data_IF_245347291963
#
_entry.id   IF_245347291963
#
_cell.length_a   1.000
_cell.length_b   1.000
_cell.length_c   1.000
_cell.angle_alpha   90.00
_cell.angle_beta   90.00
_cell.angle_gamma   90.00
#
_symmetry.space_group_name_H-M   'P 1'
#
loop_
_entity.id
_entity.type
_entity.pdbx_description
1 polymer ?
#
# COMPACT_ATOMS: atom_id res chain seq x y z
N UNK A 1 -20.31 -24.49 35.23
CA UNK A 1 -19.42 -22.66 35.16
C UNK A 1 -20.02 -22.05 33.49
N UNK A 2 -20.61 -20.74 33.48
CA UNK A 2 -20.66 -20.64 32.40
C UNK A 2 -19.10 -20.47 31.33
N UNK A 3 -19.33 -21.43 30.03
CA UNK A 3 -18.18 -21.84 29.46
C UNK A 3 -18.31 -20.73 28.90
N UNK A 4 -18.30 -19.14 28.88
CA UNK A 4 -18.14 -18.15 27.66
C UNK A 4 -16.94 -17.47 27.89
N UNK A 5 -16.02 -17.22 27.22
CA UNK A 5 -15.48 -16.27 26.88
C UNK A 5 -15.57 -15.50 26.45
N UNK A 6 -16.43 -14.25 27.48
CA UNK A 6 -16.72 -12.62 27.03
C UNK A 6 -15.88 -12.12 26.00
N UNK A 7 -16.81 -11.91 24.74
CA UNK A 7 -16.10 -11.08 23.52
C UNK A 7 -15.48 -10.02 23.65
N UNK A 8 -14.38 -9.53 24.02
CA UNK A 8 -13.85 -8.38 24.15
C UNK A 8 -13.28 -7.99 25.58
N UNK A 9 -13.03 -9.06 25.81
CA UNK A 9 -11.95 -9.41 27.03
C UNK A 9 -10.94 -9.55 26.95
N UNK A 10 -10.09 -9.26 28.44
CA UNK A 10 -8.57 -9.24 27.53
C UNK A 10 -8.14 -10.54 28.16
N UNK A 11 -8.80 -11.53 28.53
CA UNK A 11 -8.57 -12.77 28.55
C UNK A 11 -8.60 -14.27 27.50
N UNK A 12 -10.02 -13.41 26.98
CA UNK A 12 -10.26 -14.20 25.95
C UNK A 12 -9.19 -15.16 24.81
N UNK A 13 -8.77 -13.67 23.92
CA UNK A 13 -7.52 -14.33 23.47
C UNK A 13 -6.33 -15.62 23.98
N UNK A 14 -6.14 -15.05 24.88
CA UNK A 14 -5.19 -16.31 25.26
C UNK A 14 -5.42 -17.57 25.60
N UNK A 15 -7.10 -17.00 26.61
CA UNK A 15 -7.87 -18.71 26.94
C UNK A 15 -8.09 -19.25 25.41
N UNK A 16 -8.65 -19.26 24.31
CA UNK A 16 -8.69 -19.57 22.93
C UNK A 16 -7.57 -19.98 22.48
N UNK A 17 -6.21 -19.34 22.24
CA UNK A 17 -4.80 -19.45 22.48
C UNK A 17 -3.85 -21.05 22.78
N UNK A 18 -4.38 -21.40 24.43
CA UNK A 18 -3.98 -22.07 24.86
C UNK A 18 -5.00 -23.38 24.63
N UNK A 19 -6.09 -23.51 24.54
CA UNK A 19 -7.28 -24.10 23.57
C UNK A 19 -6.69 -25.08 22.85
N UNK A 20 -6.20 -23.96 21.86
CA UNK A 20 -6.15 -24.44 20.29
C UNK A 20 -4.45 -24.50 20.31
N UNK A 21 -3.49 -24.75 21.08
CA UNK A 21 -1.95 -24.73 21.08
C UNK A 21 -2.04 -26.35 21.49
N UNK A 22 -2.94 -26.60 22.36
CA UNK A 22 -2.59 -28.09 22.22
C UNK A 22 -3.15 -28.96 21.22
N UNK A 23 -3.65 -28.46 20.48
CA UNK A 23 -3.87 -29.28 18.96
C UNK A 23 -2.84 -29.15 17.93
N UNK A 24 -1.71 -28.52 17.85
CA UNK A 24 -0.34 -28.14 17.51
C UNK A 24 0.22 -29.27 17.92
N UNK A 25 0.84 -29.29 19.08
CA UNK A 25 1.18 -30.29 20.17
C UNK A 25 0.96 -31.72 19.83
N UNK A 26 -0.52 -31.81 19.45
CA UNK A 26 -0.70 -33.38 19.62
C UNK A 26 -0.59 -33.67 17.99
N UNK A 27 -0.53 -33.23 16.94
CA UNK A 27 -0.03 -32.96 15.25
C UNK A 27 1.21 -33.32 15.18
N UNK A 28 2.46 -32.58 16.73
CA UNK A 28 3.97 -32.73 16.22
C UNK A 28 4.09 -34.02 17.22
N UNK A 29 3.55 -34.25 17.98
CA UNK A 29 3.46 -35.35 18.88
C UNK A 29 3.60 -37.17 18.27
N UNK A 30 2.00 -36.63 17.69
CA UNK A 30 1.81 -37.88 16.65
C UNK A 30 2.68 -38.09 15.24
N UNK A 31 2.67 -37.01 14.88
CA UNK A 31 3.56 -36.51 13.64
C UNK A 31 2.95 -37.02 12.44
N UNK A 32 1.95 -36.29 12.58
CA UNK A 32 0.49 -36.62 11.42
C UNK A 32 -0.68 -35.61 11.30
N UNK A 33 -0.97 -35.38 10.41
CA UNK A 33 -1.92 -34.35 10.09
C UNK A 33 -1.01 -32.56 9.84
N UNK A 34 0.01 -33.11 9.19
CA UNK A 34 0.85 -31.56 8.86
C UNK A 34 1.05 -32.06 7.53
N UNK A 35 0.68 -30.86 6.78
CA UNK A 35 1.27 -30.76 5.63
C UNK A 35 2.99 -30.29 5.32
N UNK A 36 3.60 -31.03 4.33
CA UNK A 36 4.89 -31.58 4.02
C UNK A 36 5.02 -30.28 3.08
N UNK A 37 5.73 -29.07 3.36
CA UNK A 37 6.25 -28.17 2.18
C UNK A 37 7.66 -28.63 2.01
N UNK A 38 7.38 -29.13 0.22
CA UNK A 38 9.39 -29.65 -0.26
C UNK A 38 9.54 -30.73 0.47
N UNK A 39 8.37 -31.65 0.95
CA UNK A 39 9.03 -32.56 1.64
C UNK A 39 9.99 -32.28 3.25
N UNK A 40 9.94 -31.20 3.24
CA UNK A 40 10.58 -30.92 4.64
C UNK A 40 10.48 -29.99 5.59
N UNK A 41 9.41 -28.73 5.15
CA UNK A 41 9.19 -28.28 6.39
C UNK A 41 7.58 -28.56 6.93
N UNK A 42 7.16 -29.17 7.89
CA UNK A 42 6.05 -29.10 8.42
C UNK A 42 5.36 -28.25 8.75
N UNK A 43 3.96 -28.02 8.05
CA UNK A 43 3.18 -26.75 8.50
C UNK A 43 1.78 -27.50 9.00
N UNK A 44 1.67 -27.20 10.39
CA UNK A 44 0.93 -27.66 11.46
C UNK A 44 -0.83 -27.29 11.09
N UNK A 45 -1.58 -27.17 11.64
CA UNK A 45 -3.24 -26.59 11.41
C UNK A 45 -2.72 -25.40 12.20
N UNK A 46 -2.79 -24.12 11.50
CA UNK A 46 -2.67 -22.36 11.99
C UNK A 46 -3.72 -22.31 12.29
N UNK A 47 -3.62 -21.67 13.82
CA UNK A 47 -5.02 -21.25 14.29
C UNK A 47 -5.02 -19.65 14.35
N UNK A 48 -5.69 -18.67 14.93
CA UNK A 48 -5.58 -17.19 15.44
C UNK A 48 -6.94 -17.32 16.12
N UNK A 49 -6.71 -17.26 17.58
CA UNK A 49 -7.56 -16.93 18.82
C UNK A 49 -8.39 -17.79 18.08
N UNK A 50 -9.97 -17.55 17.68
CA UNK A 50 -10.86 -18.54 17.49
C UNK A 50 -10.66 -19.16 15.92
N UNK A 51 -10.37 -18.68 14.92
CA UNK A 51 -9.94 -18.84 13.29
C UNK A 51 -8.82 -20.00 13.59
N UNK A 52 -9.66 -21.72 12.70
CA UNK A 52 -8.59 -22.51 12.70
C UNK A 52 -8.64 -22.85 11.42
N UNK A 53 -7.60 -23.01 10.76
CA UNK A 53 -7.12 -23.51 9.62
C UNK A 53 -6.31 -24.55 9.40
N UNK A 54 -6.39 -25.91 7.97
CA UNK A 54 -5.88 -26.78 8.12
C UNK A 54 -5.80 -26.66 6.41
N UNK A 55 -4.62 -27.39 6.57
CA UNK A 55 -3.98 -27.26 4.89
C UNK A 55 -3.38 -28.99 4.66
N UNK A 56 -4.04 -29.56 3.81
CA UNK A 56 -3.37 -31.03 3.72
C UNK A 56 -3.51 -30.78 1.85
N UNK A 57 -2.43 -31.66 1.92
CA UNK A 57 -2.05 -32.29 0.14
C UNK A 57 -2.61 -32.77 -0.73
N UNK A 58 -3.96 -33.42 -0.03
CA UNK A 58 -4.72 -34.42 -1.17
C UNK A 58 -6.14 -34.15 -0.71
N UNK A 59 -7.23 -34.83 -0.71
CA UNK A 59 -8.56 -35.04 -0.50
C UNK A 59 -8.51 -36.39 0.64
N UNK A 60 -7.82 -36.95 0.44
CA UNK A 60 -7.73 -38.06 1.64
C UNK A 60 -6.91 -37.48 3.14
N UNK A 61 -5.48 -36.44 3.07
CA UNK A 61 -5.48 -36.37 3.91
C UNK A 61 -6.53 -35.22 4.59
N UNK A 62 -7.05 -33.97 3.76
CA UNK A 62 -8.29 -33.43 4.32
C UNK A 62 -9.07 -33.91 4.94
N UNK A 63 -9.37 -35.04 4.43
CA UNK A 63 -10.33 -35.71 5.30
C UNK A 63 -10.23 -36.39 6.76
N UNK A 64 -8.73 -36.82 6.82
CA UNK A 64 -8.46 -37.62 8.13
C UNK A 64 -8.04 -36.04 8.86
N UNK A 65 -7.45 -34.46 8.44
CA UNK A 65 -7.25 -33.80 9.34
C UNK A 65 -8.40 -32.78 9.89
N UNK A 66 -9.60 -32.89 9.21
CA UNK A 66 -11.06 -32.31 9.42
C UNK A 66 -11.66 -33.27 10.67
N UNK A 67 -11.46 -34.88 9.98
CA UNK A 67 -12.04 -35.54 11.66
C UNK A 67 -11.31 -35.23 12.84
N UNK A 68 -9.57 -35.19 12.49
CA UNK A 68 -8.94 -35.17 13.66
C UNK A 68 -9.55 -33.52 14.42
N UNK A 69 -9.20 -32.42 13.63
CA UNK A 69 -9.60 -31.38 14.17
C UNK A 69 -10.89 -31.16 15.09
N UNK A 70 -12.23 -32.01 14.09
CA UNK A 70 -13.20 -31.81 15.09
C UNK A 70 -13.26 -32.67 15.94
N UNK A 71 -12.73 -34.11 16.08
CA UNK A 71 -12.46 -35.01 17.28
C UNK A 71 -12.13 -33.76 18.83
N UNK A 72 -10.71 -33.50 18.07
CA UNK A 72 -10.38 -32.63 19.59
C UNK A 72 -10.83 -31.59 19.92
N UNK A 73 -11.76 -30.31 18.80
CA UNK A 73 -12.71 -29.45 19.31
C UNK A 73 -13.77 -29.95 20.44
N UNK A 74 -14.69 -30.99 20.14
CA UNK A 74 -15.48 -31.66 20.46
C UNK A 74 -14.94 -32.54 21.77
N UNK A 75 -13.94 -33.03 22.14
CA UNK A 75 -13.57 -33.61 23.41
C UNK A 75 -13.07 -32.41 24.53
N UNK A 76 -12.83 -31.41 23.68
CA UNK A 76 -12.89 -30.07 25.08
C UNK A 76 -13.90 -29.19 25.19
N UNK A 77 -15.06 -30.32 24.93
CA UNK A 77 -16.48 -29.67 24.98
C UNK A 77 -16.37 -28.30 23.98
N UNK A 78 -16.03 -28.05 23.45
CA UNK A 78 -16.02 -26.84 22.42
C UNK A 78 -16.95 -27.32 21.26
N UNK A 79 -17.14 -26.44 20.16
CA UNK A 79 -17.89 -26.16 19.03
C UNK A 79 -17.83 -25.12 18.02
N UNK A 80 -17.59 -25.48 16.43
CA UNK A 80 -17.42 -25.12 15.42
C UNK A 80 -18.61 -24.48 15.50
N UNK A 81 -18.56 -23.01 15.36
CA UNK A 81 -19.60 -22.59 14.96
C UNK A 81 -19.95 -22.11 13.30
N UNK A 82 -20.89 -23.03 13.25
CA UNK A 82 -21.46 -23.66 11.66
C UNK A 82 -21.94 -22.54 10.50
N UNK A 83 -22.77 -21.79 11.07
CA UNK A 83 -23.48 -20.47 10.10
C UNK A 83 -23.33 -19.29 10.90
N UNK A 84 -23.80 -18.36 10.19
CA UNK A 84 -23.66 -17.04 10.60
C UNK A 84 -25.41 -17.15 10.88
N UNK A 85 -25.87 -16.17 11.29
CA UNK A 85 -27.14 -15.33 11.55
C UNK A 85 -27.93 -15.39 10.21
N UNK A 86 -27.23 -15.15 9.11
CA UNK A 86 -28.01 -15.31 7.97
C UNK A 86 -28.29 -16.15 7.02
N UNK A 87 -27.43 -17.49 7.81
CA UNK A 87 -27.46 -18.60 7.53
C UNK A 87 -26.18 -19.05 6.99
N UNK A 88 -25.63 -18.17 6.67
CA UNK A 88 -24.02 -18.51 6.04
C UNK A 88 -23.05 -19.05 6.55
N UNK A 89 -22.19 -20.12 5.93
CA UNK A 89 -21.23 -21.32 6.84
C UNK A 89 -20.41 -20.11 6.74
N UNK A 90 -19.91 -20.43 8.21
CA UNK A 90 -18.81 -20.48 8.61
C UNK A 90 -17.56 -21.43 8.38
N UNK A 91 -17.36 -22.15 8.09
CA UNK A 91 -17.17 -23.09 8.33
C UNK A 91 -16.62 -23.61 6.43
N UNK A 92 -15.89 -23.81 5.66
CA UNK A 92 -16.13 -23.92 4.41
C UNK A 92 -14.50 -24.22 4.25
N UNK A 93 -14.39 -25.08 2.98
CA UNK A 93 -13.40 -25.73 2.51
C UNK A 93 -12.82 -24.76 1.13
N UNK A 94 -11.79 -25.19 0.79
CA UNK A 94 -10.92 -24.34 -0.28
C UNK A 94 -10.03 -25.15 -1.01
N UNK A 95 -10.30 -25.51 -2.43
CA UNK A 95 -9.29 -26.42 -3.65
C UNK A 95 -8.29 -25.13 -3.99
N UNK A 96 -7.04 -25.20 -3.84
CA UNK A 96 -6.00 -24.41 -4.04
C UNK A 96 -5.19 -25.18 -5.77
N UNK A 97 -5.25 -24.77 -6.68
CA UNK A 97 -4.72 -25.54 -8.17
C UNK A 97 -5.84 -26.33 -8.69
N UNK A 98 -5.09 -27.03 -9.95
CA UNK A 98 -5.66 -28.07 -10.75
C UNK A 98 -6.98 -28.79 -9.79
N UNK A 99 -8.32 -28.57 -10.87
CA UNK A 99 -9.23 -29.47 -10.24
C UNK A 99 -9.22 -31.24 -10.72
N UNK A 100 -7.57 -31.58 -11.08
CA UNK A 100 -7.34 -33.01 -11.12
C UNK A 100 -7.83 -34.26 -9.98
N UNK A 101 -7.82 -33.76 -8.68
CA UNK A 101 -7.81 -34.61 -7.25
C UNK A 101 -9.37 -34.47 -6.94
N UNK A 102 -9.82 -35.98 -6.32
CA UNK A 102 -10.73 -36.01 -5.36
C UNK A 102 -10.91 -35.14 -4.82
N UNK A 103 -11.98 -34.33 -4.57
CA UNK A 103 -12.30 -33.00 -3.41
C UNK A 103 -13.64 -34.00 -2.79
N UNK A 104 -13.02 -34.56 -1.15
CA UNK A 104 -13.66 -35.32 -0.39
C UNK A 104 -15.29 -33.75 0.04
N UNK A 105 -16.35 -34.53 0.33
CA UNK A 105 -17.27 -33.99 1.36
C UNK A 105 -16.64 -33.63 2.76
N UNK A 106 -16.94 -32.65 3.33
CA UNK A 106 -16.20 -32.52 4.81
C UNK A 106 -17.32 -32.27 5.76
N UNK A 107 -17.76 -32.57 6.57
CA UNK A 107 -18.59 -32.50 7.90
C UNK A 107 -17.96 -31.61 8.61
N UNK A 108 -18.74 -30.74 9.55
CA UNK A 108 -18.62 -30.35 11.13
C UNK A 108 -19.92 -30.48 11.35
N UNK A 109 -19.69 -31.30 12.69
CA UNK A 109 -21.07 -31.50 13.64
C UNK A 109 -22.02 -32.38 12.48
N UNK A 110 -21.91 -32.77 11.43
CA UNK A 110 -22.92 -33.23 10.28
C UNK A 110 -22.73 -32.34 9.50
N UNK A 111 -22.89 -30.59 9.42
CA UNK A 111 -22.94 -30.08 8.20
C UNK A 111 -21.55 -29.74 7.69
N UNK A 112 -22.34 -30.37 5.91
CA UNK A 112 -21.38 -30.14 5.05
C UNK A 112 -21.05 -28.70 4.85
N UNK A 113 -19.62 -28.97 4.86
CA UNK A 113 -18.88 -27.48 4.48
C UNK A 113 -18.90 -27.36 2.61
N UNK A 114 -19.25 -25.92 2.71
CA UNK A 114 -19.20 -25.48 1.25
C UNK A 114 -18.10 -25.27 1.03
N UNK A 115 -17.93 -25.59 -0.61
CA UNK A 115 -16.33 -25.34 -1.13
C UNK A 115 -17.05 -23.92 -1.85
N UNK A 116 -15.64 -23.05 -1.51
CA UNK A 116 -15.74 -21.81 -2.26
C UNK A 116 -14.44 -21.55 -3.04
N UNK A 117 -14.63 -20.63 -3.80
CA UNK A 117 -13.39 -20.21 -4.71
C UNK A 117 -12.52 -19.27 -4.12
N UNK A 118 -13.44 -18.13 -2.96
CA UNK A 118 -12.74 -17.10 -2.60
C UNK A 118 -13.18 -16.98 -0.77
N UNK A 119 -12.24 -16.76 -0.09
CA UNK A 119 -12.54 -16.71 1.70
C UNK A 119 -12.17 -15.50 2.25
N UNK A 120 -12.09 -14.78 2.97
CA UNK A 120 -11.74 -13.80 4.19
C UNK A 120 -11.16 -14.70 4.76
N UNK A 121 -9.74 -14.71 4.96
CA UNK A 121 -8.83 -14.68 6.22
C UNK A 121 -7.88 -13.86 6.27
N UNK A 122 -8.04 -13.92 7.72
CA UNK A 122 -7.40 -12.71 8.39
C UNK A 122 -7.01 -11.43 7.93
N UNK A 123 -8.21 -10.78 7.01
CA UNK A 123 -8.39 -9.36 6.14
C UNK A 123 -7.56 -9.51 4.77
N UNK A 124 -7.59 -11.18 4.40
CA UNK A 124 -6.98 -10.66 3.32
C UNK A 124 -8.36 -11.82 2.19
N UNK A 125 -8.10 -11.28 1.49
CA UNK A 125 -9.53 -12.66 0.33
C UNK A 125 -8.15 -13.38 -0.04
N UNK A 126 -8.47 -14.89 0.37
CA UNK A 126 -8.04 -15.66 -0.25
C UNK A 126 -8.56 -16.11 -1.39
N UNK A 127 -7.50 -16.54 -3.05
CA UNK A 127 -8.59 -16.90 -3.69
C UNK A 127 -8.38 -18.61 -4.52
N UNK A 128 -9.22 -19.42 -4.82
CA UNK A 128 -8.70 -21.18 -5.53
C UNK A 128 -7.62 -21.16 -6.57
N UNK A 129 -7.17 -19.41 -7.27
CA UNK A 129 -6.31 -19.76 -8.63
C UNK A 129 -5.08 -19.40 -7.67
N UNK A 130 -5.04 -19.31 -6.17
CA UNK A 130 -3.50 -18.79 -5.72
C UNK A 130 -3.03 -17.66 -6.48
N UNK A 131 -4.04 -16.49 -6.81
CA UNK A 131 -3.67 -15.47 -6.86
C UNK A 131 -3.64 -13.89 -5.97
N UNK A 132 -3.24 -12.98 -6.30
CA UNK A 132 -3.24 -11.89 -5.19
C UNK A 132 -4.65 -10.95 -6.02
N UNK A 133 -4.59 -10.71 -7.21
CA UNK A 133 -5.59 -9.93 -7.93
C UNK A 133 -6.61 -9.65 -7.48
N UNK A 134 -7.76 -10.33 -7.06
CA UNK A 134 -9.07 -10.52 -6.49
C UNK A 134 -9.01 -9.45 -5.10
N UNK A 135 -7.82 -9.82 -4.03
CA UNK A 135 -7.41 -9.92 -3.05
C UNK A 135 -6.95 -7.80 -2.69
N UNK A 136 -5.91 -7.32 -4.37
CA UNK A 136 -5.67 -6.01 -5.13
C UNK A 136 -6.75 -5.55 -4.89
N UNK A 137 -8.02 -5.67 -5.97
CA UNK A 137 -9.06 -5.14 -6.31
C UNK A 137 -9.90 -5.08 -4.93
N UNK A 138 -10.15 -5.91 -4.01
CA UNK A 138 -10.62 -5.56 -2.82
C UNK A 138 -10.17 -4.44 -1.82
N UNK A 139 -8.79 -4.35 -2.05
CA UNK A 139 -8.04 -3.48 -1.59
C UNK A 139 -8.29 -1.98 -2.19
N UNK A 140 -8.13 -2.03 -3.27
CA UNK A 140 -8.32 -1.13 -4.53
C UNK A 140 -10.00 -0.02 -4.22
N UNK A 141 -11.29 -1.14 -3.75
CA UNK A 141 -12.12 -1.04 -3.98
C UNK A 141 -12.24 -0.25 -2.34
N UNK A 142 -11.79 -0.75 -1.18
CA UNK A 142 -11.78 -0.04 0.10
C UNK A 142 -10.80 1.38 0.36
N UNK A 143 -9.93 1.55 -0.61
CA UNK A 143 -9.05 2.98 -0.58
C UNK A 143 -10.04 3.66 -1.28
N UNK A 144 -10.64 3.70 -2.01
CA UNK A 144 -11.11 4.62 -3.12
C UNK A 144 -12.86 5.57 -1.65
N UNK A 145 -13.43 4.59 -0.94
CA UNK A 145 -13.55 4.74 -0.04
C UNK A 145 -13.15 5.64 1.60
N UNK A 146 -11.77 5.19 1.27
CA UNK A 146 -11.13 5.69 2.54
C UNK A 146 -10.77 7.11 1.74
N UNK A 147 -10.06 7.43 0.66
CA UNK A 147 -10.04 8.56 0.03
C UNK A 147 -11.37 9.63 0.05
N UNK A 148 -12.46 9.12 -0.12
CA UNK A 148 -13.43 9.66 -0.14
C UNK A 148 -13.54 10.73 1.33
N UNK A 149 -13.48 9.41 2.17
CA UNK A 149 -13.78 9.89 3.27
C UNK A 149 -12.47 11.46 4.11
N UNK A 150 -11.14 11.01 3.61
CA UNK A 150 -10.14 11.86 4.15
C UNK A 150 -10.32 13.01 3.36
N UNK A 151 -10.74 13.38 1.96
CA UNK A 151 -11.47 14.33 1.65
C UNK A 151 -12.03 15.07 2.02
N UNK A 152 -13.37 14.24 2.53
CA UNK A 152 -14.54 14.47 2.88
C UNK A 152 -14.27 15.66 4.32
N UNK A 153 -13.15 14.72 5.28
CA UNK A 153 -13.05 15.10 6.17
C UNK A 153 -12.06 16.64 5.91
N UNK A 154 -11.04 16.79 5.51
CA UNK A 154 -10.51 17.85 5.25
C UNK A 154 -11.25 19.16 4.17
N UNK A 155 -11.97 18.88 3.34
CA UNK A 155 -13.34 19.94 3.26
C UNK A 155 -13.88 20.65 4.41
N UNK A 156 -14.26 19.61 5.19
CA UNK A 156 -15.20 20.15 6.61
C UNK A 156 -14.57 20.41 7.56
N UNK A 157 -13.08 20.58 7.20
CA UNK A 157 -12.49 20.81 9.03
C UNK A 157 -11.44 21.88 8.24
N UNK A 158 -11.69 23.02 9.14
CA UNK A 158 -10.27 23.96 8.97
C UNK A 158 -9.28 23.80 9.55
N UNK A 159 -7.94 22.86 8.96
CA UNK A 159 -6.95 22.94 9.16
C UNK A 159 -5.75 23.67 9.37
N UNK A 160 -6.36 25.31 8.30
CA UNK A 160 -5.55 26.08 7.93
C UNK A 160 -3.80 25.80 7.70
N UNK A 161 -3.21 26.95 8.08
CA UNK A 161 -1.63 26.29 7.67
C UNK A 161 -1.37 24.49 7.17
N UNK A 162 -1.83 24.07 8.04
CA UNK A 162 -1.00 22.26 8.71
C UNK A 162 -1.61 21.81 7.73
N UNK A 163 -3.12 22.09 6.32
CA UNK A 163 -3.67 21.10 5.68
C UNK A 163 -3.05 19.94 5.20
N UNK A 164 -2.01 19.97 4.43
CA UNK A 164 -0.98 19.40 3.77
C UNK A 164 -0.97 18.34 4.57
N UNK A 165 -0.07 18.93 5.40
CA UNK A 165 0.83 18.01 6.70
C UNK A 165 -0.27 16.99 7.10
N UNK A 166 -1.16 17.16 7.65
CA UNK A 166 -2.38 16.60 8.24
C UNK A 166 -2.67 15.92 6.66
N UNK A 167 -3.11 16.01 6.37
CA UNK A 167 -3.36 15.11 4.57
C UNK A 167 -2.54 14.00 4.78
N UNK A 168 -1.09 14.39 4.66
CA UNK A 168 -0.14 13.29 4.58
C UNK A 168 -0.33 11.96 5.99
N UNK A 169 -0.32 12.81 7.00
CA UNK A 169 -0.52 12.07 7.88
C UNK A 169 -1.65 11.25 7.71
N UNK A 170 -2.99 11.62 7.64
CA UNK A 170 -4.13 10.66 7.13
C UNK A 170 -4.57 9.61 5.81
N UNK A 171 -3.13 10.41 4.92
CA UNK A 171 -2.58 9.05 3.94
C UNK A 171 -2.03 8.19 4.43
N UNK A 172 -1.12 8.37 5.17
CA UNK A 172 -0.33 7.20 5.80
C UNK A 172 -0.95 6.30 6.74
N UNK A 173 -1.34 6.85 7.91
CA UNK A 173 -2.65 6.05 8.48
C UNK A 173 -3.57 5.51 8.58
N UNK A 174 -4.33 6.25 7.39
CA UNK A 174 -5.74 5.25 6.88
C UNK A 174 -5.80 4.95 5.63
N UNK A 175 -5.18 5.68 4.69
CA UNK A 175 -5.14 4.64 3.17
C UNK A 175 -4.21 3.83 3.27
N UNK A 176 -2.68 4.11 3.00
CA UNK A 176 -1.41 3.29 3.33
C UNK A 176 -1.73 2.24 3.80
N UNK A 177 -1.90 2.33 5.19
CA UNK A 177 -2.13 1.26 6.42
C UNK A 177 -3.87 0.36 5.51
N UNK A 178 -4.59 0.83 4.92
CA UNK A 178 -5.45 0.15 4.50
C UNK A 178 -5.68 -0.72 3.63
N UNK A 179 -5.09 -0.06 2.52
CA UNK A 179 -4.68 -0.76 1.25
C UNK A 179 -3.40 -1.62 1.13
N UNK A 180 -2.77 -1.58 2.07
CA UNK A 180 -1.16 -2.32 2.09
C UNK A 180 -1.61 -2.98 3.64
N UNK A 181 -2.35 -3.55 4.11
CA UNK A 181 -2.96 -4.39 5.36
C UNK A 181 -2.26 -5.93 4.68
N UNK A 182 -1.32 -6.66 5.70
CA UNK A 182 -0.57 -7.89 5.53
C UNK A 182 0.24 -7.84 3.82
N UNK A 183 0.45 -6.80 3.41
CA UNK A 183 1.19 -7.19 2.00
C UNK A 183 2.77 -7.81 2.41
N UNK A 184 3.27 -7.23 3.65
CA UNK A 184 4.59 -8.24 3.60
C UNK A 184 4.70 -9.46 3.23
N UNK A 185 3.27 -10.40 3.06
CA UNK A 185 3.20 -11.54 3.09
C UNK A 185 2.75 -12.49 1.94
N UNK A 186 2.08 -11.20 0.93
CA UNK A 186 1.66 -11.30 -0.30
C UNK A 186 3.12 -12.09 -1.14
N UNK A 187 2.73 -12.77 -1.81
CA UNK A 187 3.35 -13.53 -2.91
C UNK A 187 3.08 -13.38 -4.28
N UNK A 188 3.50 -13.49 -5.12
CA UNK A 188 3.46 -13.22 -6.81
C UNK A 188 2.77 -12.18 -7.00
N UNK A 189 3.00 -10.77 -6.86
CA UNK A 189 2.83 -9.41 -6.61
C UNK A 189 3.02 -9.45 -8.25
N UNK A 190 2.45 -8.75 -8.89
CA UNK A 190 2.39 -8.47 -10.02
C UNK A 190 2.93 -6.61 -10.33
N UNK A 191 3.55 -6.14 -11.18
CA UNK A 191 3.52 -4.92 -11.36
C UNK A 191 2.54 -4.14 -11.60
N UNK A 192 1.52 -5.19 -12.27
CA UNK A 192 0.25 -4.03 -12.50
C UNK A 192 -0.76 -4.21 -11.69
N UNK A 193 -0.45 -5.05 -10.29
CA UNK A 193 -1.86 -4.97 -9.20
C UNK A 193 -0.57 -3.68 -8.43
N UNK A 194 0.10 -3.13 -8.28
CA UNK A 194 0.59 -2.48 -7.63
C UNK A 194 0.81 -0.82 -8.44
N UNK A 195 0.49 -0.96 -9.82
CA UNK A 195 0.15 0.13 -9.98
C UNK A 195 -1.50 0.45 -9.65
N UNK A 196 -2.35 -0.50 -9.47
CA UNK A 196 -3.52 -0.31 -9.11
C UNK A 196 -3.90 -0.08 -7.91
N UNK A 197 -3.11 -0.14 -7.13
CA UNK A 197 -2.83 0.66 -5.58
C UNK A 197 -2.41 1.58 -5.50
N UNK A 198 -1.26 2.30 -6.44
CA UNK A 198 -0.83 3.65 -6.54
C UNK A 198 -1.32 3.83 -7.31
N UNK A 199 -2.90 3.35 -8.35
CA UNK A 199 -4.13 4.66 -9.02
C UNK A 199 -5.02 5.28 -7.82
N UNK A 200 -4.62 4.14 -6.41
CA UNK A 200 -5.76 4.91 -5.59
C UNK A 200 -5.09 6.29 -4.86
N UNK A 201 -4.06 5.85 -4.78
CA UNK A 201 -2.82 6.94 -4.01
C UNK A 201 -2.72 8.63 -4.77
N UNK A 202 -2.94 8.51 -6.70
CA UNK A 202 -3.15 9.45 -7.42
C UNK A 202 -4.64 10.04 -7.25
N UNK A 203 -5.14 9.05 -7.19
CA UNK A 203 -6.80 10.06 -7.04
C UNK A 203 -6.88 11.18 -5.62
N UNK A 204 -6.77 10.49 -4.77
CA UNK A 204 -6.29 11.14 -3.29
C UNK A 204 -5.34 12.54 -3.58
N UNK A 205 -4.31 12.48 -4.26
CA UNK A 205 -3.84 13.69 -4.61
C UNK A 205 -4.14 14.25 -5.64
N UNK A 206 -5.01 13.98 -6.73
CA UNK A 206 -5.50 15.02 -7.77
C UNK A 206 -6.72 15.75 -7.14
N UNK A 207 -7.49 15.21 -5.98
CA UNK A 207 -8.52 15.53 -5.46
C UNK A 207 -7.98 16.83 -4.73
N UNK A 208 -6.94 16.17 -3.82
CA UNK A 208 -6.36 17.45 -2.67
C UNK A 208 -5.74 18.30 -3.57
N UNK A 209 -5.05 18.50 -4.76
CA UNK A 209 -4.40 19.42 -5.16
C UNK A 209 -5.33 20.16 -6.91
N UNK A 210 -6.52 19.72 -6.93
CA UNK A 210 -7.65 19.92 -7.96
C UNK A 210 -7.01 20.14 -9.14
N UNK A 211 -5.83 18.97 -9.60
CA UNK A 211 -5.39 18.98 -11.09
C UNK A 211 -5.93 17.71 -11.76
N UNK A 212 -5.45 17.76 -13.41
CA UNK A 212 -6.17 16.69 -14.05
C UNK A 212 -5.54 15.98 -14.30
N UNK A 213 -5.95 14.62 -14.98
CA UNK A 213 -4.95 12.83 -14.72
C UNK A 213 -3.83 13.29 -15.46
N UNK A 214 -3.76 14.39 -16.54
CA UNK A 214 -2.53 14.35 -17.11
C UNK A 214 -1.01 15.03 -16.46
N UNK A 215 -1.47 14.94 -15.32
CA UNK A 215 -0.54 15.81 -14.13
C UNK A 215 0.49 14.24 -13.70
N UNK A 216 1.72 14.48 -14.46
CA UNK A 216 3.02 13.72 -13.70
C UNK A 216 2.52 12.52 -12.46
N UNK A 217 2.86 11.77 -12.20
CA UNK A 217 2.64 11.25 -10.59
C UNK A 217 3.60 11.43 -9.56
N UNK A 218 4.89 11.15 -10.50
CA UNK A 218 6.49 11.50 -9.46
C UNK A 218 6.25 12.81 -8.78
N UNK A 219 5.30 14.25 -9.53
CA UNK A 219 5.39 15.52 -8.85
C UNK A 219 4.80 15.56 -7.41
N UNK A 220 3.45 14.41 -7.54
CA UNK A 220 2.73 14.38 -6.43
C UNK A 220 3.91 13.70 -5.09
N UNK A 221 4.59 12.68 -5.48
CA UNK A 221 5.68 11.93 -4.45
C UNK A 221 6.58 12.63 -3.99
N UNK A 222 7.52 13.52 -4.87
CA UNK A 222 8.48 14.49 -5.02
C UNK A 222 7.80 15.76 -4.32
N UNK A 223 7.15 16.42 -4.63
CA UNK A 223 6.66 17.47 -3.86
C UNK A 223 6.03 17.49 -2.32
N UNK A 224 5.22 16.46 -2.62
CA UNK A 224 4.51 16.15 -1.21
C UNK A 224 5.25 15.69 -0.24
N UNK A 225 6.31 14.82 -0.68
CA UNK A 225 7.46 14.36 0.16
C UNK A 225 6.95 12.75 0.86
N UNK A 226 6.54 11.91 0.12
CA UNK A 226 5.92 10.69 0.13
C UNK A 226 6.48 9.75 -0.59
N UNK A 227 6.59 8.82 0.06
CA UNK A 227 6.99 7.42 -0.58
C UNK A 227 6.04 6.29 -1.37
N UNK A 228 6.51 6.22 -2.90
CA UNK A 228 5.11 5.79 -3.60
C UNK A 228 4.69 4.14 -2.72
N UNK A 229 4.00 3.91 -3.22
CA UNK A 229 3.29 2.50 -2.50
C UNK A 229 4.01 1.09 -3.05
N UNK A 230 4.50 1.16 -4.13
CA UNK A 230 5.69 -0.27 -4.41
C UNK A 230 6.58 -0.33 -3.41
N UNK A 231 7.16 1.23 -3.19
CA UNK A 231 8.57 0.91 -2.50
C UNK A 231 7.98 0.58 -1.42
N UNK A 232 7.02 1.00 -0.43
CA UNK A 232 6.36 0.74 1.15
C UNK A 232 6.08 -0.62 1.15
N UNK A 233 5.66 -1.45 0.20
CA UNK A 233 5.65 -2.76 -0.23
C UNK A 233 6.90 -3.62 0.13
N UNK A 234 8.07 -2.89 -0.98
CA UNK A 234 9.26 -3.41 -0.60
C UNK A 234 9.30 -3.62 0.93
N UNK A 235 9.59 -1.84 0.99
CA UNK A 235 10.07 -1.76 2.79
C UNK A 235 9.20 -3.04 4.05
N UNK A 236 8.32 -3.12 3.39
CA UNK A 236 7.36 -3.80 4.26
C UNK A 236 7.95 -5.28 4.72
N UNK A 237 8.12 -5.85 3.58
CA UNK A 237 8.80 -7.49 3.06
C UNK A 237 9.67 -7.43 3.46
N UNK A 238 10.85 -6.35 3.56
CA UNK A 238 12.46 -6.34 4.28
C UNK A 238 12.07 -6.71 5.93
N UNK A 239 10.98 -5.56 6.47
CA UNK A 239 11.20 -5.47 7.67
C UNK A 239 10.63 -6.68 8.14
N UNK A 240 9.62 -7.27 7.50
CA UNK A 240 9.46 -8.98 8.15
C UNK A 240 10.39 -9.82 7.71
N UNK A 241 11.27 -9.65 7.30
CA UNK A 241 11.96 -10.88 6.91
C UNK A 241 13.24 -10.54 8.25
N UNK A 242 12.90 -9.26 8.72
CA UNK A 242 14.39 -9.16 9.89
C UNK A 242 13.12 -10.11 11.19
N UNK A 243 12.08 -10.12 11.37
CA UNK A 243 11.15 -10.69 12.16
C UNK A 243 11.03 -11.73 11.95
N UNK A 244 11.13 -12.66 10.90
CA UNK A 244 11.45 -13.91 10.53
C UNK A 244 12.76 -14.08 11.23
N UNK A 245 13.85 -13.72 10.98
CA UNK A 245 15.08 -13.80 10.99
C UNK A 245 15.26 -14.09 13.01
N UNK A 246 14.38 -13.04 13.61
CA UNK A 246 14.74 -12.85 14.99
C UNK A 246 14.03 -14.30 16.10
N UNK A 247 13.43 -15.24 15.05
CA UNK A 247 12.36 -16.33 15.74
C UNK A 247 13.62 -17.69 15.91
N UNK A 248 12.19 -18.13 16.73
CA UNK A 248 13.23 -19.45 17.05
C UNK A 248 13.60 -20.44 16.08
N UNK A 249 14.67 -20.87 15.80
CA UNK A 249 15.50 -21.66 14.64
C UNK A 249 14.59 -22.91 14.23
N UNK A 250 13.76 -22.91 15.20
CA UNK A 250 13.27 -24.91 15.33
C UNK A 250 11.96 -24.63 15.25
N UNK A 251 11.58 -23.30 14.85
CA UNK A 251 9.78 -22.76 14.54
C UNK A 251 9.51 -23.41 13.40
N UNK A 252 8.12 -23.54 12.91
CA UNK A 252 7.57 -23.77 12.18
C UNK A 252 7.98 -22.78 10.85
N UNK A 253 7.81 -21.66 10.91
CA UNK A 253 7.93 -20.32 10.71
C UNK A 253 9.06 -19.97 9.51
N UNK A 254 10.21 -20.46 11.02
CA UNK A 254 11.64 -20.45 10.27
C UNK A 254 12.16 -21.31 9.68
N UNK A 255 11.60 -22.65 9.98
CA UNK A 255 11.99 -23.93 8.97
C UNK A 255 10.98 -23.57 7.57
N UNK A 256 10.35 -23.29 7.45
CA UNK A 256 9.12 -22.82 6.18
C UNK A 256 9.78 -21.75 5.77
N UNK A 257 10.63 -21.07 5.92
CA UNK A 257 11.42 -19.77 5.10
C UNK A 257 12.87 -20.44 4.74
N UNK A 258 13.14 -21.31 5.68
CA UNK A 258 14.51 -21.46 5.28
C UNK A 258 14.84 -22.63 3.89
N UNK A 259 13.32 -23.28 3.91
CA UNK A 259 13.18 -24.25 2.96
C UNK A 259 13.10 -23.66 1.64
N UNK A 260 11.94 -22.57 1.78
CA UNK A 260 11.93 -21.79 0.62
C UNK A 260 13.08 -20.90 -0.18
N UNK A 261 13.75 -20.32 1.14
CA UNK A 261 15.15 -19.75 0.94
C UNK A 261 16.29 -20.38 0.08
N UNK A 262 15.99 -21.40 0.67
CA UNK A 262 17.19 -23.07 0.25
C UNK A 262 16.75 -23.24 -1.15
N UNK A 263 15.83 -22.89 -1.63
CA UNK A 263 14.95 -23.80 -3.02
C UNK A 263 14.14 -23.23 -3.46
N UNK A 264 14.12 -21.56 -3.90
CA UNK A 264 12.94 -20.71 -4.30
C UNK A 264 12.68 -21.02 -6.02
N UNK A 265 11.29 -21.03 -5.92
CA UNK A 265 10.39 -21.05 -6.89
C UNK A 265 10.05 -19.61 -7.66
N UNK A 266 9.84 -19.42 -8.84
CA UNK A 266 9.78 -18.09 -9.36
C UNK A 266 8.52 -17.55 -8.82
N UNK A 267 8.50 -16.32 -8.22
CA UNK A 267 7.32 -15.89 -7.63
C UNK A 267 7.12 -15.82 -6.20
N UNK A 268 7.33 -16.83 -5.46
CA UNK A 268 7.58 -17.18 -4.19
C UNK A 268 8.39 -16.02 -3.48
N UNK A 269 7.66 -15.94 -2.16
CA UNK A 269 7.97 -14.51 -1.18
C UNK A 269 9.60 -14.31 -0.86
N UNK A 270 10.47 -15.49 -1.09
CA UNK A 270 11.85 -15.60 -0.94
C UNK A 270 12.49 -14.65 -2.00
N UNK A 271 12.20 -14.92 -3.18
CA UNK A 271 12.49 -14.42 -4.16
C UNK A 271 12.04 -12.87 -4.64
N UNK A 272 11.04 -12.55 -3.97
CA UNK A 272 10.29 -10.83 -4.15
C UNK A 272 11.16 -10.17 -2.78
N UNK A 273 11.52 -11.00 -2.00
CA UNK A 273 12.50 -10.60 -0.71
C UNK A 273 13.80 -10.62 -1.61
N UNK A 274 14.13 -11.32 -1.83
CA UNK A 274 15.87 -11.20 -2.21
C UNK A 274 15.80 -10.01 -3.35
N UNK A 275 15.24 -9.86 -4.42
CA UNK A 275 14.90 -8.70 -4.96
C UNK A 275 14.69 -7.49 -4.13
N UNK A 276 13.92 -7.61 -3.50
CA UNK A 276 13.37 -5.99 -2.62
C UNK A 276 15.12 -5.66 -1.43
N UNK A 277 15.57 -6.35 -1.25
CA UNK A 277 16.96 -6.32 -0.83
C UNK A 277 18.13 -5.67 -1.59
N UNK A 278 17.73 -6.40 -2.92
CA UNK A 278 18.67 -5.54 -3.85
C UNK A 278 18.21 -4.30 -4.28
N UNK A 279 17.42 -4.02 -4.51
CA UNK A 279 16.74 -2.74 -4.94
C UNK A 279 16.75 -1.41 -3.83
N UNK A 280 16.53 -1.49 -2.56
CA UNK A 280 17.28 -1.01 -1.35
C UNK A 280 18.76 -1.17 -1.01
N UNK A 281 19.52 -1.88 -1.97
CA UNK A 281 20.99 -1.83 -1.39
C UNK A 281 21.39 -2.03 -0.27
N UNK A 282 20.45 -3.44 0.31
CA UNK A 282 21.05 -3.69 1.71
C UNK A 282 21.29 -5.05 1.33
N UNK A 283 22.50 -5.58 2.57
CA UNK A 283 23.02 -6.48 2.21
C UNK A 283 21.75 -8.04 2.60
N UNK A 284 22.00 -9.24 1.53
CA UNK A 284 21.01 -10.44 2.33
C UNK A 284 21.61 -10.97 3.15
N UNK A 285 22.97 -10.89 3.51
CA UNK A 285 23.31 -11.98 5.04
C UNK A 285 22.51 -12.18 5.84
N UNK A 286 22.16 -12.80 6.21
CA UNK A 286 21.39 -12.92 7.90
C UNK A 286 21.61 -12.80 9.17
N UNK A 287 23.36 -12.48 8.91
CA UNK A 287 24.12 -11.84 10.10
C UNK A 287 24.01 -10.49 9.97
N UNK A 288 24.12 -10.03 9.15
CA UNK A 288 24.27 -8.74 8.68
C UNK A 288 22.39 -8.23 9.32
N UNK A 289 21.49 -8.84 8.91
CA UNK A 289 20.23 -8.64 9.31
C UNK A 289 19.66 -8.96 11.15
N UNK A 290 20.45 -9.80 11.61
CA UNK A 290 20.21 -10.14 12.76
C UNK A 290 20.88 -9.62 13.46
N UNK A 291 22.50 -9.01 13.11
CA UNK A 291 23.27 -8.35 14.05
C UNK A 291 22.14 -7.25 14.00
N UNK A 292 21.44 -6.60 14.02
CA UNK A 292 20.81 -5.47 14.57
C UNK A 292 19.44 -5.34 14.87
N UNK A 293 19.63 -4.69 16.33
CA UNK A 293 17.95 -4.19 17.01
C UNK A 293 16.74 -4.05 16.01
N UNK A 294 15.27 -4.37 15.93
CA UNK A 294 14.60 -4.28 15.42
C UNK A 294 13.91 -2.49 14.78
N UNK A 295 14.66 -1.77 16.01
CA UNK A 295 14.30 -0.25 15.31
C UNK A 295 15.41 0.47 14.84
N UNK A 296 17.10 -0.29 14.89
CA UNK A 296 17.96 0.12 14.21
C UNK A 296 17.99 -0.37 12.87
N UNK A 297 17.40 -1.56 12.48
CA UNK A 297 17.15 -2.09 11.39
C UNK A 297 15.78 -1.19 10.38
N UNK A 298 14.95 -1.38 11.02
CA UNK A 298 13.51 -0.35 10.57
C UNK A 298 14.01 0.87 10.08
N UNK A 299 14.83 1.48 10.91
CA UNK A 299 15.42 2.75 10.47
C UNK A 299 16.10 2.99 9.07
N UNK A 300 17.01 1.88 9.24
CA UNK A 300 18.02 1.64 8.30
C UNK A 300 17.05 1.51 6.80
N UNK A 301 15.75 0.49 6.77
CA UNK A 301 14.92 -0.06 5.74
C UNK A 301 14.10 1.06 5.40
N UNK A 302 14.03 2.11 6.72
CA UNK A 302 13.54 3.37 5.69
C UNK A 302 14.26 4.57 5.45
N UNK A 303 15.30 4.69 5.52
CA UNK A 303 16.30 5.53 5.26
C UNK A 303 16.55 5.07 3.96
N UNK A 304 16.65 3.97 3.19
CA UNK A 304 17.09 3.12 2.23
C UNK A 304 15.80 3.46 0.94
N UNK A 305 14.88 2.95 2.00
CA UNK A 305 13.21 3.01 0.86
C UNK A 305 13.29 4.58 0.70
N UNK A 306 13.61 5.58 1.12
CA UNK A 306 13.41 6.92 0.61
C UNK A 306 14.67 7.28 0.13
N UNK A 307 15.71 6.81 -0.04
CA UNK A 307 17.07 6.74 -1.57
C UNK A 307 16.34 5.81 -2.87
N UNK A 308 15.72 4.65 -2.34
CA UNK A 308 15.43 4.13 -3.99
C UNK A 308 14.32 4.77 -4.34
N UNK A 309 13.65 5.80 -3.71
CA UNK A 309 12.05 6.08 -3.78
C UNK A 309 12.84 7.20 -4.66
N UNK A 310 13.54 8.08 -4.31
CA UNK A 310 14.28 9.00 -4.82
C UNK A 310 14.99 8.71 -6.37
N UNK A 311 15.65 7.84 -6.21
CA UNK A 311 16.43 7.47 -7.72
C UNK A 311 15.60 7.11 -8.76
N UNK A 312 14.42 6.62 -8.13
CA UNK A 312 13.22 6.14 -9.50
C UNK A 312 12.46 7.25 -9.49
N UNK A 313 11.87 8.09 -8.96
CA UNK A 313 11.32 9.22 -9.23
C UNK A 313 11.75 10.49 -10.14
N UNK A 314 13.43 10.51 -9.72
CA UNK A 314 14.47 11.02 -10.45
C UNK A 314 14.30 10.74 -12.12
N UNK A 315 14.58 9.39 -12.26
CA UNK A 315 14.93 8.93 -13.31
C UNK A 315 13.39 9.18 -14.22
N UNK A 316 12.32 8.86 -13.69
CA UNK A 316 10.85 8.82 -13.96
C UNK A 316 10.71 10.52 -14.28
N UNK A 317 10.97 11.37 -13.29
CA UNK A 317 10.91 12.89 -14.02
C UNK A 317 11.90 12.96 -15.12
N UNK A 318 13.22 13.00 -15.11
CA UNK A 318 13.92 13.02 -16.32
C UNK A 318 13.15 12.98 -17.73
N UNK A 319 12.12 11.86 -17.45
CA UNK A 319 11.57 11.98 -19.26
C UNK A 319 10.26 12.90 -19.12
N UNK A 320 9.89 13.49 -18.30
CA UNK A 320 8.91 14.64 -18.28
C UNK A 320 9.24 15.57 -18.52
N UNK A 321 9.13 16.43 -19.82
CA UNK A 321 9.90 17.85 -20.07
C UNK A 321 8.81 19.10 -19.14
N UNK A 322 7.70 18.44 -18.70
CA UNK A 322 7.26 19.67 -17.41
C UNK A 322 7.45 19.41 -15.96
N UNK A 323 8.49 18.59 -15.74
CA UNK A 323 9.25 18.77 -14.64
C UNK A 323 11.07 18.68 -14.63
N UNK A 324 11.46 19.71 -15.87
CA UNK A 324 13.11 19.28 -15.94
C UNK A 324 13.54 21.04 -15.09
N UNK A 325 12.92 21.45 -14.92
CA UNK A 325 13.23 22.79 -13.82
C UNK A 325 13.60 22.53 -12.44
N UNK A 326 13.01 21.28 -11.66
CA UNK A 326 12.84 21.21 -10.65
C UNK A 326 13.99 19.93 -10.17
N UNK A 327 14.37 20.02 -9.08
CA UNK A 327 15.63 19.58 -8.57
C UNK A 327 14.94 18.94 -7.43
N UNK A 328 15.43 18.00 -6.95
CA UNK A 328 15.19 17.23 -5.17
C UNK A 328 16.15 16.55 -4.79
N UNK A 329 16.87 17.05 -3.67
CA UNK A 329 17.81 16.52 -2.83
C UNK A 329 17.30 15.03 -1.98
N UNK A 330 16.06 14.82 -1.81
CA UNK A 330 15.58 13.94 -1.18
C UNK A 330 13.68 14.28 -0.59
N UNK A 331 13.60 13.07 -0.35
CA UNK A 331 11.71 12.67 -0.45
C UNK A 331 11.67 13.70 1.08
N UNK A 332 11.37 14.78 0.83
CA UNK A 332 10.62 15.67 1.77
C UNK A 332 9.40 16.47 1.10
N UNK A 333 8.35 17.06 2.06
CA UNK A 333 7.20 18.10 1.69
C UNK A 333 7.50 19.19 1.29
N UNK A 334 7.55 19.77 0.46
CA UNK A 334 8.04 21.27 -0.07
C UNK A 334 7.95 22.09 0.81
N UNK A 335 9.02 23.38 1.16
CA UNK A 335 8.12 24.59 2.24
C UNK A 335 6.87 25.39 1.99
N UNK A 336 6.65 25.45 0.33
CA UNK A 336 5.67 26.20 0.47
C UNK A 336 4.34 25.61 0.63
N UNK A 337 4.02 24.13 0.70
CA UNK A 337 3.13 23.40 1.28
C UNK A 337 3.01 23.82 2.85
N UNK A 338 4.17 23.93 4.03
CA UNK A 338 3.91 24.28 5.12
C UNK A 338 3.99 25.50 5.58
N UNK A 339 4.18 26.53 5.03
CA UNK A 339 4.37 27.54 5.18
C UNK A 339 3.24 28.49 5.58
N UNK A 340 2.47 29.17 6.77
CA UNK A 340 1.86 29.69 7.74
C UNK A 340 1.28 31.17 6.88
N UNK A 341 1.84 31.73 6.20
CA UNK A 341 1.51 33.21 5.19
C UNK A 341 0.98 33.12 3.74
N UNK A 342 0.94 31.73 3.51
CA UNK A 342 0.01 31.24 2.10
C UNK A 342 -1.03 30.34 2.41
N UNK A 343 -2.14 30.56 1.44
CA UNK A 343 -3.23 29.96 1.48
C UNK A 343 -3.25 28.94 1.35
N UNK A 344 -4.79 27.91 1.39
CA UNK A 344 -4.46 26.77 0.81
C UNK A 344 -4.60 26.66 -0.70
N UNK A 345 -5.37 27.57 -1.52
CA UNK A 345 -5.36 27.94 -2.65
C UNK A 345 -4.07 28.46 -3.26
N UNK A 346 -3.34 29.14 -2.81
CA UNK A 346 -2.19 29.77 -3.16
C UNK A 346 -0.92 28.42 -3.02
N UNK A 347 -1.49 27.35 -2.23
CA UNK A 347 -0.51 26.33 -2.44
C UNK A 347 -0.71 25.44 -3.66
N UNK A 348 -1.81 25.04 -4.02
CA UNK A 348 -2.42 24.17 -4.80
C UNK A 348 -1.62 25.23 -6.11
N UNK A 349 -2.11 26.46 -6.11
CA UNK A 349 -1.61 27.25 -7.84
C UNK A 349 -0.13 27.03 -7.71
N UNK A 350 0.67 27.84 -6.86
CA UNK A 350 1.92 27.36 -7.05
C UNK A 350 2.66 25.37 -7.10
N UNK A 351 1.75 24.77 -7.01
CA UNK A 351 2.14 23.31 -7.65
C UNK A 351 1.61 23.33 -8.91
N UNK A 352 0.39 23.72 -9.06
CA UNK A 352 0.55 23.60 -10.67
C UNK A 352 1.53 24.68 -11.44
N UNK A 353 1.91 25.93 -11.15
CA UNK A 353 2.94 26.25 -12.05
C UNK A 353 4.23 25.63 -11.90
N UNK A 354 4.72 25.01 -10.31
CA UNK A 354 5.93 24.45 -10.72
C UNK A 354 5.52 23.13 -11.45
N UNK A 355 5.02 22.21 -11.57
CA UNK A 355 4.37 21.06 -12.37
C UNK A 355 4.22 21.49 -13.83
N UNK A 356 3.87 22.76 -14.08
CA UNK A 356 3.39 23.05 -15.31
C UNK A 356 1.55 22.42 -15.83
N UNK A 357 1.06 22.31 -14.59
CA UNK A 357 -0.15 22.42 -14.76
C UNK A 357 -1.29 23.19 -14.58
N UNK A 358 -0.46 24.69 -14.97
CA UNK A 358 -1.49 25.64 -14.92
C UNK A 358 -2.36 25.64 -16.27
N UNK A 359 -3.29 26.64 -16.77
CA UNK A 359 -3.89 26.73 -17.70
C UNK A 359 -3.21 27.48 -18.61
N UNK A 360 -2.76 26.74 -18.99
CA UNK A 360 -1.60 27.67 -20.49
C UNK A 360 -1.73 26.42 -21.52
N UNK A 361 -2.04 27.04 -22.69
CA UNK A 361 -2.02 26.13 -23.43
C UNK A 361 -1.06 25.51 -24.29
N UNK A 362 0.19 25.58 -24.15
CA UNK A 362 1.56 25.02 -24.26
C UNK A 362 1.64 23.76 -23.31
N UNK A 363 0.82 23.90 -22.32
CA UNK A 363 1.03 22.78 -20.97
C UNK A 363 -0.12 21.35 -21.19
N UNK A 364 -0.89 21.52 -22.54
CA UNK A 364 -2.42 20.43 -22.79
C UNK A 364 -1.89 20.22 -24.05
N UNK A 365 -1.42 21.21 -24.86
CA UNK A 365 -0.88 20.68 -26.12
C UNK A 365 0.45 20.19 -26.51
N UNK A 366 0.98 19.26 -26.17
CA UNK A 366 2.13 18.36 -26.78
C UNK A 366 2.12 18.16 -28.23
N UNK A 367 2.65 18.90 -29.10
CA UNK A 367 3.37 18.66 -30.23
C UNK A 367 2.29 18.93 -31.72
N UNK A 368 1.52 20.12 -31.08
CA UNK A 368 0.10 20.43 -32.26
C UNK A 368 0.67 22.18 -32.45
N UNK A 369 0.18 23.08 -32.98
CA UNK A 369 0.53 24.39 -33.10
C UNK A 369 0.17 25.17 -32.24
N UNK A 370 1.74 26.58 -32.18
CA UNK A 370 2.18 27.01 -31.21
C UNK A 370 -0.01 27.49 -30.51
N UNK A 371 -0.08 27.88 -29.34
CA UNK A 371 -0.82 27.90 -28.99
C UNK A 371 -0.55 29.71 -28.66
N UNK A 372 -1.52 31.00 -28.85
CA UNK A 372 -1.07 32.07 -28.61
C UNK A 372 -1.51 32.25 -27.79
N UNK A 373 -1.36 33.24 -26.97
CA UNK A 373 -2.10 33.73 -25.59
C UNK A 373 -2.96 34.47 -26.22
N UNK A 374 -4.32 34.31 -25.29
CA UNK A 374 -5.24 34.68 -25.77
C UNK A 374 -5.59 36.46 -25.24
N UNK A 375 -4.81 36.55 -24.23
CA UNK A 375 -4.61 38.04 -24.35
C UNK A 375 -3.99 39.46 -25.23
N UNK A 376 -2.90 38.98 -25.51
CA UNK A 376 -1.97 39.62 -26.65
C UNK A 376 -1.98 39.63 -27.97
N UNK A 377 -2.65 37.98 -28.15
CA UNK A 377 -2.21 37.52 -29.11
C UNK A 377 -1.28 37.67 -30.65
N UNK A 378 0.18 37.80 -29.68
CA UNK A 378 1.43 37.70 -29.71
C UNK A 378 2.30 37.21 -29.71
N UNK A 379 1.60 36.46 -28.56
CA UNK A 379 3.10 35.62 -27.90
C UNK A 379 2.49 34.05 -27.94
N UNK A 380 3.01 32.85 -27.78
CA UNK A 380 3.09 31.53 -27.04
C UNK A 380 2.18 31.52 -25.84
N UNK A 381 1.69 30.78 -25.55
CA UNK A 381 0.40 30.91 -24.42
C UNK A 381 1.42 30.03 -23.37
N UNK A 382 2.16 30.40 -23.08
CA UNK A 382 3.36 29.56 -22.23
C UNK A 382 3.08 30.19 -20.58
N UNK A 383 3.67 29.90 -19.57
CA UNK A 383 3.82 30.56 -18.41
C UNK A 383 4.72 31.41 -18.27
N UNK A 384 6.22 30.81 -19.03
CA UNK A 384 7.32 31.80 -18.90
C UNK A 384 7.13 33.12 -19.80
N UNK A 385 6.16 33.03 -20.76
CA UNK A 385 6.04 34.52 -21.50
C UNK A 385 4.62 35.14 -20.59
N UNK A 386 3.75 34.39 -19.69
CA UNK A 386 3.09 35.20 -19.22
C UNK A 386 3.69 36.24 -18.15
N UNK A 387 5.31 36.41 -17.73
CA UNK A 387 5.54 37.31 -17.20
C UNK A 387 5.96 38.51 -18.05
N UNK A 388 5.87 38.47 -19.27
CA UNK A 388 6.55 38.84 -20.22
C UNK A 388 5.15 40.17 -20.83
N UNK A 389 4.18 39.16 -20.44
CA UNK A 389 3.31 39.37 -21.58
C UNK A 389 2.80 41.17 -21.62
N UNK A 390 2.50 41.90 -22.56
CA UNK A 390 2.15 43.16 -22.52
C UNK A 390 0.94 43.74 -21.86
N UNK A 391 -0.08 43.04 -22.01
CA UNK A 391 -1.87 42.66 -21.30
C UNK A 391 -1.19 42.94 -19.71
N UNK A 392 -0.62 41.57 -19.38
CA UNK A 392 -0.86 41.01 -18.30
C UNK A 392 0.32 42.18 -17.53
N UNK A 393 1.10 42.90 -17.78
CA UNK A 393 2.36 43.78 -16.96
C UNK A 393 1.57 45.00 -17.23
N UNK A 394 0.25 45.42 -18.12
CA UNK A 394 -0.11 46.77 -17.98
C UNK A 394 -1.28 46.71 -16.81
N UNK A 395 -1.82 45.34 -16.15
CA UNK A 395 -2.64 45.32 -15.54
C UNK A 395 -1.94 44.62 -13.93
N UNK A 396 -0.14 44.46 -13.88
CA UNK A 396 -0.18 44.04 -12.77
C UNK A 396 1.35 44.28 -12.86
N UNK A 397 1.80 45.05 -11.70
CA UNK A 397 3.05 45.07 -11.32
C UNK A 397 3.91 43.66 -11.27
N UNK A 398 4.79 42.96 -12.22
CA UNK A 398 5.71 41.73 -11.62
C UNK A 398 6.60 42.10 -11.40
N UNK A 399 6.47 42.19 -10.36
CA UNK A 399 8.26 41.94 -9.53
C UNK A 399 8.34 40.08 -9.49
N UNK A 400 9.77 39.90 -9.26
CA UNK A 400 10.95 38.67 -9.76
C UNK A 400 10.60 37.89 -10.89
N UNK A 401 10.90 36.92 -10.88
CA UNK A 401 11.09 35.97 -12.12
C UNK A 401 10.43 34.58 -11.74
N UNK A 402 9.91 34.18 -13.05
CA UNK A 402 9.65 32.69 -13.13
C UNK A 402 10.30 31.55 -12.55
N UNK A 403 11.65 31.80 -12.29
CA UNK A 403 12.74 31.18 -11.79
C UNK A 403 12.43 30.85 -10.71
N UNK A 404 12.08 31.65 -9.83
CA UNK A 404 11.93 31.91 -8.59
C UNK A 404 10.79 30.66 -7.73
N UNK A 405 9.86 30.33 -8.76
CA UNK A 405 9.04 29.43 -8.23
C UNK A 405 9.57 28.17 -8.09
N UNK A 406 10.66 27.65 -8.96
CA UNK A 406 11.35 26.66 -9.16
C UNK A 406 12.40 26.13 -7.68
N UNK A 407 13.16 27.15 -7.02
CA UNK A 407 13.37 27.81 -5.64
C UNK A 407 12.57 27.48 -4.26
N UNK A 408 13.29 27.01 -3.58
CA UNK A 408 13.20 26.18 -2.05
C UNK A 408 12.30 27.01 -1.14
N UNK A 409 13.00 28.56 -1.69
CA UNK A 409 12.10 29.46 -0.78
C UNK A 409 11.57 30.66 -1.55
N UNK A 410 10.36 30.27 -2.33
CA UNK A 410 9.19 31.35 -3.10
C UNK A 410 9.17 32.45 -2.24
N UNK A 411 9.39 33.75 -2.67
CA UNK A 411 9.25 34.97 -2.47
C UNK A 411 7.26 35.08 -2.39
N UNK A 412 6.74 35.66 -1.20
CA UNK A 412 5.58 36.13 -1.06
C UNK A 412 4.91 37.15 -2.08
N UNK A 413 5.40 37.71 -2.95
CA UNK A 413 5.42 38.64 -4.06
C UNK A 413 5.13 37.66 -5.53
N UNK A 414 5.94 37.32 -5.81
CA UNK A 414 6.18 35.98 -6.83
C UNK A 414 4.90 35.21 -6.88
N UNK A 415 4.17 34.75 -5.48
CA UNK A 415 3.07 34.05 -5.64
C UNK A 415 1.61 34.99 -5.16
N UNK A 416 1.55 36.58 -5.04
CA UNK A 416 0.63 37.25 -5.37
C UNK A 416 0.80 37.55 -6.82
N UNK A 417 1.86 37.58 -7.74
CA UNK A 417 2.03 37.79 -9.07
C UNK A 417 1.41 36.96 -9.62
N UNK A 418 1.49 35.23 -9.49
CA UNK A 418 1.00 34.26 -10.35
C UNK A 418 -0.22 34.26 -10.03
N UNK A 419 -1.35 34.77 -8.99
CA UNK A 419 -2.12 34.71 -8.89
C UNK A 419 -3.03 35.86 -9.15
N UNK A 420 -2.41 36.62 -9.51
CA UNK A 420 -3.19 37.74 -10.44
C UNK A 420 -3.38 37.36 -11.49
N UNK A 421 -1.94 36.91 -12.37
CA UNK A 421 -1.55 36.39 -13.28
C UNK A 421 -3.20 35.09 -13.76
N UNK A 422 -3.25 34.34 -13.32
CA UNK A 422 -4.36 33.11 -13.44
C UNK A 422 -6.01 34.00 -13.46
N UNK A 423 -6.16 35.31 -12.18
CA UNK A 423 -7.34 35.80 -11.74
C UNK A 423 -7.49 36.37 -13.37
N UNK A 424 -6.49 37.17 -13.74
CA UNK A 424 -7.17 37.63 -14.88
C UNK A 424 -7.04 36.85 -16.60
N UNK A 425 -6.73 35.96 -16.32
CA UNK A 425 -6.57 35.01 -17.68
C UNK A 425 -8.09 34.31 -16.91
N UNK A 426 -8.88 34.02 -16.34
CA UNK A 426 -10.05 32.97 -15.72
C UNK A 426 -10.97 34.40 -16.04
N UNK A 427 -11.34 35.77 -16.20
CA UNK A 427 -11.81 36.58 -16.40
C UNK A 427 -12.27 36.96 -17.89
N UNK A 428 -11.31 35.98 -18.68
CA UNK A 428 -11.36 36.60 -19.78
C UNK A 428 -11.78 35.18 -20.37
N UNK A 429 -12.77 34.20 -19.95
CA UNK A 429 -12.82 32.63 -20.52
C UNK A 429 -14.05 32.93 -19.95
#
# INVERSE_FOLDING_TARGET
>A
MPDIVQQGGTWGPMLCSNTVDTLGRKCIERNEHCYLYKNTAKILPLAFVDDLNGIAKCGLESKSMNRFLVTQIEMKKLRFHTADKNGKSKCVKMHIGKHNDFCPTLKVHGTIMPEVTEEMYLGDLLSADGKNTKNVKNRVSKGIGIVSQIVDLLENTCFGPHYFKIAMLLRESMLVNGITTNVEVWHSVLESEIEELQNVDKLMFRRLLNVPKSTPIESFYLELGVIPIGVIIKARRVNYLHSILGREQTGMVYSFFVTQWNSPTKGDWTELVQKDLEDLGIPSSFQFIRSKSKEAFKNLVKAKAKEYALKILQIKQNSHKKMKDLKYESIKIQKYFTRSDLSIEQKKLLFKFRTRMSDFGENYRAGREKVICPLCESHVDNQELSFICPDIKNKVVISGKISDIYMEDIKLETVEVIQKITQIRNLED
#
